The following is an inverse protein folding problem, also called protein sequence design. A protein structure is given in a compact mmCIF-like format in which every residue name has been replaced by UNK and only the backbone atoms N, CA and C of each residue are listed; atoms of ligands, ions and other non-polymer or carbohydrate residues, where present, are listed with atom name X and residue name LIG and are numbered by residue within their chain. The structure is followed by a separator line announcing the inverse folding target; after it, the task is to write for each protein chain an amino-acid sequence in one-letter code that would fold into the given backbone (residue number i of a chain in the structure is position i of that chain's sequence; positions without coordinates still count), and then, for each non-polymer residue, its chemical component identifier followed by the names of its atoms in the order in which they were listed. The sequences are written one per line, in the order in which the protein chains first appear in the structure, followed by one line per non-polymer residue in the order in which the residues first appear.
data_IF_952143778387
#
_entry.id   IF_952143778387
#
_cell.length_a   1.000
_cell.length_b   1.000
_cell.length_c   1.000
_cell.angle_alpha   90.00
_cell.angle_beta   90.00
_cell.angle_gamma   90.00
#
_symmetry.space_group_name_H-M   'P 1'
#
loop_
_entity.id
_entity.type
_entity.pdbx_description
1 polymer ?
#
# COMPACT_ATOMS: atom_id res chain seq x y z
N UNK A 1 -7.00 -26.00 29.30
CA UNK A 1 -7.97 -25.96 29.02
C UNK A 1 -6.96 -25.63 27.31
N UNK A 2 -7.50 -26.55 26.29
CA UNK A 2 -6.52 -26.67 25.25
C UNK A 2 -7.11 -25.87 24.56
N UNK A 3 -6.10 -24.67 23.89
CA UNK A 3 -7.00 -23.55 22.80
C UNK A 3 -7.40 -24.81 21.93
N UNK A 4 -8.83 -23.49 21.48
CA UNK A 4 -10.09 -23.95 20.85
C UNK A 4 -9.68 -24.67 19.37
N UNK A 5 -10.00 -25.88 18.42
CA UNK A 5 -9.81 -26.08 17.16
C UNK A 5 -10.33 -24.64 16.49
N UNK A 6 -11.23 -23.92 16.84
CA UNK A 6 -11.43 -22.76 16.06
C UNK A 6 -10.78 -21.88 16.20
N UNK A 7 -9.56 -21.18 17.03
CA UNK A 7 -8.93 -20.24 17.12
C UNK A 7 -7.69 -20.43 16.30
N UNK A 8 -7.24 -21.82 16.55
CA UNK A 8 -6.08 -22.37 15.38
C UNK A 8 -6.49 -22.44 14.32
N UNK A 9 -7.62 -22.35 13.90
CA UNK A 9 -8.19 -22.75 12.00
C UNK A 9 -8.15 -20.82 11.71
N UNK A 10 -8.69 -20.41 12.96
CA UNK A 10 -8.72 -18.55 12.41
C UNK A 10 -7.41 -18.01 12.64
N UNK A 11 -6.01 -18.39 13.10
CA UNK A 11 -4.88 -18.17 13.25
C UNK A 11 -3.90 -18.40 11.94
N UNK A 12 -4.39 -19.73 11.57
CA UNK A 12 -3.76 -20.11 10.57
C UNK A 12 -4.44 -19.60 9.00
N UNK A 13 -5.82 -18.96 9.32
CA UNK A 13 -5.98 -18.69 8.09
C UNK A 13 -5.56 -17.05 7.68
N UNK A 14 -6.04 -16.33 9.01
CA UNK A 14 -5.29 -14.84 8.86
C UNK A 14 -3.50 -15.01 8.47
N UNK A 15 -2.91 -15.94 8.86
CA UNK A 15 -1.57 -15.98 8.45
C UNK A 15 -1.41 -16.51 6.81
N UNK A 16 -2.06 -17.34 6.10
CA UNK A 16 -2.29 -17.68 4.75
C UNK A 16 -2.56 -16.52 3.91
N UNK A 17 -3.87 -15.27 4.32
CA UNK A 17 -3.78 -14.17 3.98
C UNK A 17 -2.32 -12.99 3.94
N UNK A 18 -2.11 -13.38 5.57
CA UNK A 18 -1.26 -11.78 5.51
C UNK A 18 0.49 -12.39 4.60
N UNK A 19 0.47 -13.92 4.04
CA UNK A 19 1.25 -14.38 3.62
C UNK A 19 1.56 -13.08 1.82
N UNK A 20 0.14 -13.45 1.48
CA UNK A 20 -0.24 -12.93 0.15
C UNK A 20 0.14 -11.39 0.06
N UNK A 21 -1.07 -10.93 1.18
CA UNK A 21 -0.72 -9.22 1.53
C UNK A 21 0.52 -8.91 1.74
N UNK A 22 1.42 -10.03 2.47
CA UNK A 22 3.08 -9.22 2.13
C UNK A 22 4.09 -9.10 1.33
N UNK A 23 3.39 -10.74 0.15
CA UNK A 23 4.16 -10.01 -1.09
C UNK A 23 3.82 -8.95 -1.95
N UNK A 24 2.49 -8.96 -2.07
CA UNK A 24 1.60 -7.47 -2.72
C UNK A 24 2.19 -6.30 -2.05
N UNK A 25 2.44 -5.92 -0.78
CA UNK A 25 2.95 -5.19 0.10
C UNK A 25 4.14 -4.74 -0.66
N UNK A 26 5.14 -5.79 -0.33
CA UNK A 26 6.50 -5.37 -1.13
C UNK A 26 6.72 -5.18 -2.43
N UNK A 27 5.43 -5.87 -3.41
CA UNK A 27 5.51 -5.63 -4.81
C UNK A 27 5.37 -3.89 -4.72
N UNK A 28 4.59 -3.02 -3.57
CA UNK A 28 4.36 -2.07 -4.10
C UNK A 28 5.70 -0.85 -3.34
N UNK A 29 6.30 -1.70 -2.49
CA UNK A 29 7.54 -0.72 -2.08
C UNK A 29 8.48 -0.77 -2.90
N UNK A 30 8.69 -1.99 -3.73
CA UNK A 30 9.75 -1.66 -4.96
C UNK A 30 9.34 -0.73 -5.95
N UNK A 31 7.85 -1.09 -6.42
CA UNK A 31 7.17 -0.07 -7.91
C UNK A 31 7.63 1.34 -7.10
N UNK A 32 6.90 1.70 -5.94
CA UNK A 32 7.08 3.24 -5.40
C UNK A 32 8.79 3.73 -5.31
N UNK A 33 9.16 3.07 -4.49
CA UNK A 33 10.67 3.09 -4.73
C UNK A 33 11.16 3.58 -5.75
N UNK A 34 11.37 2.39 -6.93
CA UNK A 34 11.99 2.84 -8.39
C UNK A 34 11.04 4.26 -9.04
N UNK A 35 9.99 4.36 -8.83
CA UNK A 35 8.93 5.55 -9.33
C UNK A 35 9.75 6.42 -9.15
N UNK A 36 10.16 6.81 -7.62
CA UNK A 36 10.80 7.84 -7.08
C UNK A 36 12.32 8.61 -7.59
N UNK A 37 12.82 7.05 -8.35
CA UNK A 37 14.38 7.67 -8.75
C UNK A 37 14.16 7.19 -10.45
N UNK A 38 12.66 7.28 -10.90
CA UNK A 38 12.94 7.29 -12.19
C UNK A 38 11.81 8.46 -12.93
N UNK A 39 12.20 9.12 -11.98
CA UNK A 39 11.30 10.88 -12.66
C UNK A 39 11.45 11.02 -13.76
N UNK A 40 10.45 11.22 -14.85
CA UNK A 40 9.92 11.52 -15.92
C UNK A 40 10.36 13.58 -15.69
N UNK A 41 11.08 14.09 -16.81
CA UNK A 41 11.24 14.87 -17.01
C UNK A 41 12.76 16.20 -17.17
N UNK A 42 13.94 15.04 -16.72
CA UNK A 42 15.25 15.86 -16.84
C UNK A 42 15.27 16.86 -15.90
N UNK A 43 16.56 17.46 -15.68
CA UNK A 43 16.59 18.96 -15.02
C UNK A 43 16.92 20.05 -15.45
N UNK A 44 16.31 20.89 -15.53
CA UNK A 44 16.59 22.14 -15.83
C UNK A 44 17.97 22.97 -16.27
N UNK A 45 18.23 22.93 -17.43
CA UNK A 45 19.69 22.85 -17.60
C UNK A 45 20.30 24.28 -18.13
N UNK A 46 19.10 24.99 -18.11
CA UNK A 46 18.92 26.48 -18.78
C UNK A 46 20.03 27.48 -18.03
N UNK A 47 20.73 27.77 -18.43
CA UNK A 47 21.86 28.86 -17.49
C UNK A 47 21.32 29.83 -16.85
N UNK A 48 20.29 30.48 -17.27
CA UNK A 48 19.93 31.83 -17.08
C UNK A 48 18.00 31.82 -15.97
N UNK A 49 18.03 30.74 -15.62
CA UNK A 49 16.78 30.08 -14.90
C UNK A 49 17.16 30.39 -13.34
N UNK A 50 16.60 30.58 -12.96
CA UNK A 50 17.00 30.67 -11.45
C UNK A 50 16.80 29.06 -10.64
N UNK A 51 15.87 28.36 -11.25
CA UNK A 51 15.90 26.95 -11.15
C UNK A 51 16.68 26.19 -11.72
N UNK A 52 17.71 26.51 -12.07
CA UNK A 52 19.13 25.29 -12.52
C UNK A 52 19.09 24.18 -11.64
N UNK A 53 18.90 22.96 -12.12
CA UNK A 53 19.03 21.87 -11.51
C UNK A 53 17.73 20.95 -11.02
N UNK A 54 16.74 21.83 -10.84
CA UNK A 54 15.42 21.47 -10.16
C UNK A 54 14.83 20.37 -11.71
N UNK A 55 14.22 19.51 -11.33
CA UNK A 55 13.62 18.68 -12.24
C UNK A 55 12.28 19.43 -13.03
N UNK A 56 12.21 19.60 -14.68
CA UNK A 56 11.48 20.78 -15.24
C UNK A 56 10.05 20.55 -14.97
N UNK A 57 9.28 19.41 -14.57
CA UNK A 57 8.30 18.95 -14.18
C UNK A 57 8.11 19.63 -12.93
N UNK A 58 9.09 19.83 -11.41
CA UNK A 58 8.60 20.16 -10.62
C UNK A 58 7.93 21.32 -10.17
N UNK A 59 7.65 22.35 -11.49
CA UNK A 59 6.50 23.56 -11.66
C UNK A 59 5.58 23.35 -11.54
N UNK A 60 4.95 21.90 -12.55
CA UNK A 60 3.48 21.35 -12.52
C UNK A 60 3.24 20.86 -11.15
N UNK A 61 1.71 20.95 -10.84
CA UNK A 61 0.61 20.98 -9.82
C UNK A 61 0.51 19.04 -9.88
N UNK A 62 0.48 18.25 -11.35
CA UNK A 62 0.46 16.97 -11.40
C UNK A 62 2.01 16.48 -10.85
N UNK A 63 3.11 16.91 -10.81
CA UNK A 63 4.36 16.41 -10.81
C UNK A 63 4.64 16.28 -9.42
N UNK A 64 3.91 17.49 -8.42
CA UNK A 64 4.26 17.41 -6.99
C UNK A 64 3.19 16.04 -6.59
N UNK A 65 1.66 16.61 -6.98
CA UNK A 65 0.49 15.36 -6.65
C UNK A 65 1.20 13.75 -6.81
N UNK A 66 2.05 13.23 -7.71
CA UNK A 66 2.41 12.51 -8.43
C UNK A 66 3.77 12.27 -7.13
N UNK A 67 4.22 13.11 -6.75
CA UNK A 67 5.39 12.90 -5.81
C UNK A 67 4.82 12.42 -4.63
N UNK A 68 4.16 13.15 -4.26
CA UNK A 68 3.49 13.24 -2.87
C UNK A 68 2.66 11.77 -2.68
N UNK A 69 1.86 11.21 -3.75
CA UNK A 69 1.18 10.33 -3.58
C UNK A 69 1.58 8.82 -3.88
N UNK A 70 2.92 9.11 -4.14
CA UNK A 70 3.86 8.11 -4.82
C UNK A 70 4.66 7.76 -3.18
N UNK A 71 4.92 9.07 -2.40
CA UNK A 71 6.11 8.55 -1.39
C UNK A 71 4.68 7.88 -0.07
N UNK A 72 3.21 8.44 -0.12
CA UNK A 72 2.45 8.23 0.49
C UNK A 72 2.08 6.81 0.47
N UNK A 73 2.23 5.93 -0.86
CA UNK A 73 2.27 5.11 -1.21
C UNK A 73 2.99 3.58 -1.00
N UNK A 74 4.54 4.55 -0.66
CA UNK A 74 5.61 4.04 -0.17
C UNK A 74 5.59 3.60 1.42
N UNK A 75 5.70 4.73 2.22
CA UNK A 75 5.23 4.75 3.63
C UNK A 75 4.33 3.79 3.56
N UNK A 76 3.34 3.61 3.51
CA UNK A 76 1.99 3.27 3.73
C UNK A 76 2.34 1.57 3.52
N UNK A 77 2.81 1.43 2.32
CA UNK A 77 3.16 -0.40 2.33
C UNK A 77 4.40 -0.86 3.12
N UNK A 78 5.23 -0.02 2.83
CA UNK A 78 6.64 -0.33 4.04
C UNK A 78 5.96 -0.69 5.15
N UNK A 79 4.57 0.26 5.75
CA UNK A 79 4.62 -0.03 7.32
C UNK A 79 3.92 -1.48 7.34
N UNK A 80 2.95 -1.58 5.90
CA UNK A 80 2.28 -3.10 6.48
C UNK A 80 3.41 -4.28 6.32
N UNK A 81 4.74 -3.80 5.25
CA UNK A 81 5.37 -5.16 5.25
C UNK A 81 6.07 -5.28 7.27
N UNK A 82 6.27 -4.17 7.47
CA UNK A 82 6.46 -3.90 8.70
C UNK A 82 5.66 -4.55 9.87
N UNK A 83 4.72 -4.70 9.64
CA UNK A 83 3.52 -5.00 10.40
C UNK A 83 3.49 -6.28 10.27
N UNK A 84 3.73 -6.96 9.29
CA UNK A 84 3.69 -8.31 8.75
C UNK A 84 4.72 -9.11 9.19
N UNK A 85 6.14 -8.54 8.85
CA UNK A 85 7.65 -8.55 9.63
C UNK A 85 7.39 -9.02 11.15
N UNK A 86 6.53 -7.83 12.10
CA UNK A 86 6.10 -8.08 13.45
C UNK A 86 5.65 -8.63 13.59
N UNK A 87 4.52 -9.34 13.15
CA UNK A 87 3.82 -10.34 13.11
C UNK A 87 4.40 -11.50 12.80
N UNK A 88 5.30 -12.14 12.16
CA UNK A 88 6.49 -12.91 11.83
C UNK A 88 7.15 -13.21 13.43
N UNK A 89 7.85 -12.02 13.68
CA UNK A 89 8.73 -12.27 14.46
C UNK A 89 7.89 -12.51 16.08
N UNK A 90 7.08 -12.32 16.13
CA UNK A 90 6.36 -12.42 17.82
C UNK A 90 5.57 -13.73 17.52
N UNK A 91 5.89 -14.57 16.70
CA UNK A 91 5.43 -15.77 16.32
C UNK A 91 6.73 -17.21 16.77
N UNK A 92 7.39 -16.98 17.72
CA UNK A 92 7.86 -18.11 18.59
C UNK A 92 7.00 -19.47 18.96
N UNK A 93 6.94 -20.99 18.85
CA UNK A 93 6.13 -21.77 18.98
C UNK A 93 6.56 -21.90 20.90
N UNK A 94 6.36 -21.30 21.37
CA UNK A 94 6.42 -21.98 23.44
C UNK A 94 5.89 -23.29 23.03
N UNK A 95 7.10 -23.36 23.46
CA UNK A 95 7.34 -25.29 24.01
C UNK A 95 6.44 -25.17 25.32
N UNK A 96 5.51 -26.41 25.15
CA UNK A 96 4.54 -26.68 26.32
C UNK A 96 4.82 -25.91 27.80
N UNK A 97 4.22 -25.50 28.87
CA UNK A 97 4.35 -25.11 30.00
C UNK A 97 3.14 -24.45 30.80
N UNK A 98 2.56 -24.87 31.21
CA UNK A 98 1.76 -24.39 31.73
C UNK A 98 0.81 -23.03 32.32
N UNK A 99 1.34 -22.24 31.65
CA UNK A 99 0.55 -20.44 32.01
C UNK A 99 0.28 -20.09 30.78
N UNK A 100 -0.55 -20.80 29.29
CA UNK A 100 -0.29 -20.84 27.86
C UNK A 100 -1.80 -19.90 27.80
N UNK A 101 -3.20 -20.22 28.58
CA UNK A 101 -4.49 -19.56 28.07
C UNK A 101 -4.38 -18.87 28.23
N UNK A 102 -4.08 -17.86 29.29
CA UNK A 102 -4.17 -16.58 28.90
C UNK A 102 -3.53 -15.28 28.03
N UNK A 103 -2.37 -15.87 28.03
CA UNK A 103 -1.79 -15.41 26.57
C UNK A 103 -2.03 -15.38 24.98
N UNK A 104 -2.46 -16.98 24.92
CA UNK A 104 -3.20 -16.99 23.85
C UNK A 104 -4.08 -16.09 23.75
N UNK A 105 -5.19 -15.60 24.04
CA UNK A 105 -6.00 -14.45 24.01
C UNK A 105 -5.79 -13.12 24.17
N UNK A 106 -4.46 -12.73 24.84
CA UNK A 106 -4.15 -11.55 24.07
C UNK A 106 -3.11 -11.46 23.00
N UNK A 107 -2.22 -12.25 22.67
CA UNK A 107 -1.53 -12.82 21.05
C UNK A 107 -2.87 -12.33 20.28
N UNK A 108 -3.63 -13.34 20.64
CA UNK A 108 -4.85 -13.30 19.12
C UNK A 108 -5.36 -11.87 18.73
N UNK A 109 -5.53 -11.48 20.17
CA UNK A 109 -6.30 -9.91 19.78
C UNK A 109 -5.13 -8.62 19.57
N UNK A 110 -3.96 -8.91 19.56
CA UNK A 110 -2.44 -8.43 19.10
C UNK A 110 -2.34 -8.14 17.52
N UNK A 111 -2.55 -9.78 17.72
CA UNK A 111 -2.00 -10.02 16.03
C UNK A 111 -3.49 -9.69 14.90
N UNK A 112 -4.65 -10.44 15.27
CA UNK A 112 -5.82 -9.36 14.74
C UNK A 112 -5.58 -7.60 14.14
N UNK A 113 -5.26 -7.32 15.42
CA UNK A 113 -5.12 -5.70 15.64
C UNK A 113 -4.04 -5.21 14.21
N UNK A 114 -2.81 -5.83 14.66
CA UNK A 114 -2.35 -5.59 13.50
C UNK A 114 -2.07 -6.41 12.26
N UNK A 115 -2.96 -7.60 12.10
CA UNK A 115 -3.39 -7.72 10.57
C UNK A 115 -4.09 -6.66 9.67
N UNK A 116 -5.28 -6.36 11.15
CA UNK A 116 -6.29 -5.08 10.44
C UNK A 116 -5.49 -3.73 10.24
N UNK A 117 -4.52 -3.38 10.81
CA UNK A 117 -3.61 -2.28 10.84
C UNK A 117 -3.20 -2.12 9.21
N UNK A 118 -2.17 -3.19 9.27
CA UNK A 118 -1.58 -3.86 8.16
C UNK A 118 -2.43 -3.77 6.94
N UNK A 119 -3.35 -4.38 6.88
CA UNK A 119 -4.42 -4.26 5.74
C UNK A 119 -4.71 -3.35 5.09
N UNK A 120 -5.59 -2.45 6.58
CA UNK A 120 -6.17 -0.99 6.19
C UNK A 120 -4.73 0.07 5.40
N UNK A 121 -3.45 -0.62 5.73
CA UNK A 121 -2.09 0.06 5.48
C UNK A 121 -2.22 0.08 3.62
N UNK A 122 -2.09 -1.02 3.75
CA UNK A 122 -2.33 -1.96 2.58
C UNK A 122 -3.16 -1.42 1.08
N UNK A 123 -4.19 -1.62 1.80
CA UNK A 123 -5.05 -0.36 0.67
C UNK A 123 -5.31 0.72 0.56
N UNK A 124 -4.79 1.32 1.65
CA UNK A 124 -4.38 3.12 1.45
C UNK A 124 -2.81 3.00 0.90
N UNK A 125 -2.13 2.37 0.77
CA UNK A 125 -1.08 2.05 -0.63
C UNK A 125 -1.53 1.87 -1.67
N UNK A 126 -2.62 1.07 -1.96
CA UNK A 126 -3.11 0.54 -3.37
C UNK A 126 -3.71 1.66 -4.27
N UNK A 127 -4.72 2.08 -3.64
CA UNK A 127 -5.37 3.58 -3.53
C UNK A 127 -4.26 4.68 -4.11
N UNK A 128 -3.05 4.91 -3.12
CA UNK A 128 -2.53 6.47 -3.61
C UNK A 128 -1.06 5.99 -4.93
N UNK A 129 -0.96 4.71 -5.08
CA UNK A 129 -0.32 4.17 -6.04
C UNK A 129 -0.94 4.27 -7.60
N UNK A 130 -2.52 4.09 -7.51
CA UNK A 130 -3.23 4.37 -8.42
C UNK A 130 -3.08 5.96 -8.57
N UNK A 131 -3.51 7.10 -7.92
CA UNK A 131 -3.59 8.03 -8.05
C UNK A 131 -1.87 8.34 -8.40
N UNK A 132 -0.90 8.21 -8.03
CA UNK A 132 0.65 8.45 -8.46
C UNK A 132 0.69 8.17 -9.97
N UNK A 133 0.18 6.62 -10.47
CA UNK A 133 0.08 6.75 -11.60
C UNK A 133 -0.58 7.53 -12.52
N UNK A 134 -1.92 7.69 -12.04
CA UNK A 134 -2.44 8.42 -13.33
C UNK A 134 -1.73 10.32 -13.25
N UNK A 135 -0.89 10.24 -11.97
CA UNK A 135 -1.35 12.02 -11.65
C UNK A 135 0.69 11.94 -12.60
N UNK A 136 1.41 11.03 -12.26
CA UNK A 136 2.50 11.09 -13.30
C UNK A 136 2.39 10.64 -14.48
N UNK A 137 1.89 10.08 -14.92
CA UNK A 137 1.24 10.22 -16.57
C UNK A 137 0.52 11.42 -16.86
N UNK A 138 -0.49 12.17 -16.28
CA UNK A 138 -0.55 13.03 -16.60
C UNK A 138 0.75 14.30 -16.81
N UNK A 139 1.46 14.38 -16.03
CA UNK A 139 2.79 15.00 -15.91
C UNK A 139 3.90 14.64 -16.99
N UNK A 140 3.47 14.11 -17.78
CA UNK A 140 4.82 13.18 -18.34
C UNK A 140 4.01 13.37 -20.07
N UNK A 141 2.62 13.31 -20.36
CA UNK A 141 2.19 13.53 -21.48
C UNK A 141 1.08 14.81 -22.25
N UNK A 142 2.30 16.06 -21.24
CA UNK A 142 2.06 17.29 -21.74
C UNK A 142 2.08 17.80 -23.16
N UNK A 143 2.04 17.16 -23.71
CA UNK A 143 2.38 17.77 -25.79
C UNK A 143 1.06 17.00 -25.94
N UNK A 144 0.37 15.85 -25.57
CA UNK A 144 -1.02 14.94 -26.18
C UNK A 144 -1.91 15.22 -24.75
N UNK A 145 -3.10 16.21 -25.13
CA UNK A 145 -4.13 16.19 -24.45
C UNK A 145 -5.15 15.35 -24.71
N UNK A 146 -5.22 14.20 -25.40
CA UNK A 146 -6.11 13.04 -25.63
C UNK A 146 -5.46 12.12 -25.02
N UNK A 147 -4.33 11.60 -25.04
CA UNK A 147 -3.80 10.52 -24.47
C UNK A 147 -3.92 10.70 -22.87
N UNK A 148 -3.66 11.95 -22.63
CA UNK A 148 -3.62 12.39 -21.08
C UNK A 148 -5.31 11.75 -20.38
N UNK A 149 -6.28 12.16 -21.45
CA UNK A 149 -7.51 12.26 -20.58
C UNK A 149 -8.17 10.39 -21.23
N UNK A 150 -7.86 10.19 -21.85
CA UNK A 150 -7.72 8.55 -21.77
C UNK A 150 -7.24 7.94 -20.73
N UNK A 151 -6.26 8.31 -20.22
CA UNK A 151 -5.37 7.66 -19.21
C UNK A 151 -6.30 8.18 -17.97
N UNK A 152 -6.36 9.40 -17.80
CA UNK A 152 -7.14 9.42 -16.48
C UNK A 152 -8.36 8.74 -16.30
N UNK A 153 -9.46 8.86 -17.68
CA UNK A 153 -10.76 7.85 -17.55
C UNK A 153 -10.32 6.77 -17.20
N UNK A 154 -9.23 5.65 -17.78
CA UNK A 154 -9.07 4.33 -17.04
C UNK A 154 -9.15 4.29 -15.67
N UNK A 155 -8.10 5.41 -15.23
CA UNK A 155 -7.62 5.07 -14.39
C UNK A 155 -8.92 5.47 -13.16
N UNK A 156 -9.33 6.26 -12.93
CA UNK A 156 -11.07 6.89 -12.33
C UNK A 156 -11.87 5.61 -12.57
N UNK A 157 -12.32 4.88 -13.78
CA UNK A 157 -12.82 3.64 -13.87
C UNK A 157 -12.05 2.86 -13.10
N UNK A 158 -11.16 2.29 -13.15
CA UNK A 158 -10.35 1.66 -12.20
C UNK A 158 -10.19 1.13 -10.65
N UNK A 159 -10.13 2.93 -10.00
CA UNK A 159 -10.43 3.48 -8.92
C UNK A 159 -12.21 3.26 -8.46
N UNK A 160 -12.82 3.82 -9.08
CA UNK A 160 -14.10 3.69 -9.11
C UNK A 160 -14.94 2.09 -9.10
N UNK A 161 -14.42 1.62 -9.44
CA UNK A 161 -14.93 -0.32 -9.61
C UNK A 161 -13.39 -0.86 -8.11
N UNK A 162 -12.88 -0.64 -7.76
CA UNK A 162 -11.88 -1.27 -6.91
C UNK A 162 -12.97 -0.78 -5.20
N UNK A 163 -13.27 0.83 -5.47
CA UNK A 163 -14.43 0.96 -4.20
C UNK A 163 -15.58 0.45 -3.97
N UNK A 164 -16.12 0.16 -5.39
CA UNK A 164 -17.70 -0.50 -5.47
C UNK A 164 -17.19 -1.96 -4.59
N UNK A 165 -16.15 -2.81 -5.26
CA UNK A 165 -16.12 -3.76 -5.17
C UNK A 165 -15.53 -3.96 -3.52
N UNK A 166 -14.71 -2.86 -2.94
CA UNK A 166 -14.80 -2.81 -1.34
C UNK A 166 -15.79 -2.78 -1.08
N UNK A 167 -16.56 -1.70 -0.91
CA UNK A 167 -18.36 -1.86 -0.30
C UNK A 167 -19.28 -2.41 -0.70
N UNK A 168 -18.81 -3.32 -1.61
CA UNK A 168 -19.93 -5.11 -1.49
C UNK A 168 -19.33 -5.61 -0.85
N UNK A 169 -17.88 -5.81 -0.57
CA UNK A 169 -17.55 -6.90 0.43
C UNK A 169 -17.89 -6.44 2.04
N UNK A 170 -18.05 -4.83 2.27
CA UNK A 170 -18.36 -4.54 3.28
C UNK A 170 -19.45 -5.16 4.21
N UNK A 171 -20.14 -4.46 2.77
CA UNK A 171 -21.75 -4.66 2.67
C UNK A 171 -21.96 -6.42 3.30
N UNK A 172 -20.98 -7.28 2.34
CA UNK A 172 -21.47 -8.57 2.64
C UNK A 172 -20.88 -9.05 3.88
N UNK A 173 -19.55 -8.29 4.53
CA UNK A 173 -19.39 -8.74 5.67
C UNK A 173 -20.00 -8.30 6.83
N UNK A 174 -21.02 -7.74 6.81
CA UNK A 174 -21.67 -6.88 8.23
C UNK A 174 -23.40 -7.03 7.77
N UNK A 175 -23.45 -8.40 7.13
CA UNK A 175 -24.72 -9.16 7.04
C UNK A 175 -24.57 -10.25 7.81
#
# INVERSE_FOLDING_TARGET
MIPNNNDTIKIKMVRDSAQIHLVVATLLVTVTFAAGFTLPGGFESDKDSSDKGMAILTKKSAFCAFVVTDAIAFVCSAGAVFSYFVMAMTHRPKIEGQLDIVLTHKELRILMKTYRLATILLFLSMSAVVIAFVTGLYATLENSVGLAATVCVIGCLAFLIYVLVFIVLYIEANK
#
